data_IF_280190780132
#
_entry.id   IF_280190780132
#
_cell.length_a   1.000
_cell.length_b   1.000
_cell.length_c   1.000
_cell.angle_alpha   90.00
_cell.angle_beta   90.00
_cell.angle_gamma   90.00
#
_symmetry.space_group_name_H-M   'P 1'
#
loop_
_entity.id
_entity.type
_entity.pdbx_description
1 polymer ?
#
# COMPACT_ATOMS: atom_id res chain seq x y z
N UNK A 1 0.46 -0.66 1.62
CA UNK A 1 -0.60 -2.03 1.82
C UNK A 1 -0.12 -3.34 1.79
N UNK A 2 -0.07 -4.02 2.62
CA UNK A 2 0.54 -5.10 2.11
C UNK A 2 -0.97 -6.52 1.78
N UNK A 3 -2.06 -6.34 2.71
CA UNK A 3 -2.65 -7.47 2.73
C UNK A 3 -4.09 -6.31 2.76
N UNK A 4 -4.99 -5.41 1.79
CA UNK A 4 -5.97 -4.42 2.08
C UNK A 4 -7.23 -5.01 1.90
N UNK A 5 -7.87 -4.79 3.00
CA UNK A 5 -9.47 -5.10 2.91
C UNK A 5 -10.44 -4.03 2.89
N UNK A 6 -11.77 -4.55 2.64
CA UNK A 6 -12.63 -3.20 2.67
C UNK A 6 -13.61 -3.65 4.21
N UNK A 7 -13.54 -2.42 4.91
CA UNK A 7 -14.74 -2.84 5.94
C UNK A 7 -16.17 -2.24 5.38
N UNK A 8 -17.16 -2.13 6.26
CA UNK A 8 -18.28 -1.76 6.50
C UNK A 8 -18.43 -0.38 5.68
N UNK A 9 -17.37 0.59 5.69
CA UNK A 9 -17.52 1.89 5.34
C UNK A 9 -17.34 1.81 3.94
N UNK A 10 -16.95 0.78 3.10
CA UNK A 10 -16.42 0.59 1.67
C UNK A 10 -14.79 1.61 1.73
N UNK A 11 -14.04 1.34 2.50
CA UNK A 11 -13.00 1.91 2.52
C UNK A 11 -11.96 0.58 2.91
N UNK A 12 -10.63 1.18 2.10
CA UNK A 12 -9.69 -0.26 2.58
C UNK A 12 -8.55 0.47 3.54
N UNK A 13 -9.04 -0.82 4.50
CA UNK A 13 -7.78 -0.54 5.49
C UNK A 13 -6.35 -1.64 5.24
N UNK A 14 -5.21 -1.65 5.77
CA UNK A 14 -4.75 -2.59 5.95
C UNK A 14 -5.08 -3.57 7.25
N UNK A 15 -4.86 -5.31 6.31
CA UNK A 15 -6.03 -6.16 6.91
C UNK A 15 -5.36 -6.33 8.05
N UNK A 16 -4.10 -6.13 8.99
CA UNK A 16 -3.70 -6.36 10.46
C UNK A 16 -4.35 -5.64 11.56
N UNK A 17 -4.39 -4.13 10.42
CA UNK A 17 -4.56 -2.74 11.75
C UNK A 17 -5.99 -2.85 11.96
N UNK A 18 -7.10 -3.38 10.43
CA UNK A 18 -8.19 -2.93 11.07
C UNK A 18 -9.01 -3.92 12.08
N UNK A 19 -8.48 -5.16 11.75
CA UNK A 19 -8.43 -6.57 12.27
C UNK A 19 -8.33 -6.56 14.09
N UNK A 20 -7.09 -5.77 14.59
CA UNK A 20 -6.50 -5.37 15.40
C UNK A 20 -7.58 -4.43 15.74
N UNK A 21 -8.14 -3.35 15.45
CA UNK A 21 -8.96 -2.58 15.96
C UNK A 21 -9.85 -3.04 16.31
N UNK A 22 -10.78 -4.13 15.58
CA UNK A 22 -12.01 -4.55 16.22
C UNK A 22 -12.26 -5.49 17.11
N UNK A 23 -10.70 -5.79 16.87
CA UNK A 23 -10.30 -7.03 18.12
C UNK A 23 -10.11 -6.35 19.28
N UNK A 24 -9.97 -5.33 19.55
CA UNK A 24 -9.98 -4.36 21.07
C UNK A 24 -11.29 -3.61 21.31
N UNK A 25 -12.35 -3.99 20.35
CA UNK A 25 -14.08 -3.73 20.45
C UNK A 25 -14.32 -1.98 20.14
N UNK A 26 -13.58 -1.94 18.90
CA UNK A 26 -13.54 -0.73 18.51
C UNK A 26 -14.14 -1.02 16.93
N UNK A 27 -15.47 -0.61 17.15
CA UNK A 27 -16.64 -1.02 16.00
C UNK A 27 -17.26 0.52 15.14
N UNK A 28 -16.07 0.97 14.96
CA UNK A 28 -16.01 2.62 14.11
C UNK A 28 -15.15 2.06 13.01
N UNK A 29 -15.41 2.78 11.86
CA UNK A 29 -14.07 3.35 10.87
C UNK A 29 -13.17 4.20 11.56
N UNK A 30 -11.78 3.43 11.35
CA UNK A 30 -10.67 4.00 11.82
C UNK A 30 -10.65 5.87 11.20
N UNK A 31 -11.14 6.07 9.74
CA UNK A 31 -11.03 6.79 8.96
C UNK A 31 -12.20 7.95 9.26
N UNK A 32 -13.13 7.42 9.58
CA UNK A 32 -14.36 8.45 9.55
C UNK A 32 -14.93 8.32 11.05
N UNK A 33 -14.04 7.69 11.93
CA UNK A 33 -15.05 7.66 13.27
C UNK A 33 -16.42 7.68 13.20
N UNK A 34 -17.25 7.00 12.37
CA UNK A 34 -18.34 6.23 12.31
C UNK A 34 -18.61 4.98 13.01
N UNK A 35 -20.21 4.46 12.98
CA UNK A 35 -19.71 3.13 13.40
C UNK A 35 -19.88 2.32 12.42
N UNK A 36 -19.07 1.51 12.22
CA UNK A 36 -19.43 0.23 11.28
C UNK A 36 -21.08 -0.56 11.12
N UNK A 37 -21.31 -0.57 10.43
CA UNK A 37 -22.09 -1.75 10.03
C UNK A 37 -22.24 -2.97 10.32
N UNK A 38 -21.21 -3.38 10.33
CA UNK A 38 -20.55 -4.92 10.52
C UNK A 38 -19.36 -4.74 10.52
N UNK A 39 -18.79 -5.83 11.26
CA UNK A 39 -17.23 -6.29 11.31
C UNK A 39 -16.33 -7.60 10.13
N UNK A 40 -17.68 -7.51 9.39
CA UNK A 40 -16.93 -8.50 8.15
C UNK A 40 -16.02 -7.75 7.19
N UNK A 41 -14.77 -7.92 7.27
CA UNK A 41 -13.53 -7.76 6.24
C UNK A 41 -13.65 -8.07 5.06
N UNK A 42 -13.41 -7.79 4.17
CA UNK A 42 -13.47 -8.42 2.26
C UNK A 42 -12.20 -7.67 2.11
N UNK A 43 -11.33 -9.33 1.96
CA UNK A 43 -10.26 -9.16 0.75
C UNK A 43 -9.91 -8.23 -0.19
N UNK A 44 -9.17 -6.72 -0.71
CA UNK A 44 -9.32 -5.98 -1.48
C UNK A 44 -8.16 -7.05 -2.44
N UNK A 45 -8.31 -8.11 -3.12
CA UNK A 45 -7.12 -8.46 -4.08
C UNK A 45 -6.53 -7.43 -5.15
N UNK A 46 -8.65 -6.80 -5.79
CA UNK A 46 -7.91 -6.01 -6.91
C UNK A 46 -6.50 -4.44 -6.33
N UNK A 47 -7.08 -4.06 -5.37
CA UNK A 47 -6.01 -3.03 -4.46
C UNK A 47 -4.73 -3.52 -4.31
N UNK A 48 -4.58 -4.52 -3.91
CA UNK A 48 -3.64 -5.27 -3.62
C UNK A 48 -2.56 -5.64 -5.20
N UNK A 49 -3.29 -6.33 -5.97
CA UNK A 49 -2.54 -6.10 -6.93
C UNK A 49 -2.28 -4.80 -7.90
N UNK A 50 -2.70 -3.83 -7.77
CA UNK A 50 -2.58 -2.32 -8.44
C UNK A 50 -1.29 -1.78 -7.46
N UNK A 51 -1.16 -1.92 -5.99
CA UNK A 51 -0.34 -1.46 -5.22
C UNK A 51 1.26 -2.64 -5.64
N UNK A 52 1.31 -3.89 -6.08
CA UNK A 52 1.96 -4.60 -5.91
C UNK A 52 2.66 -4.07 -7.38
N UNK A 53 1.88 -3.84 -8.63
CA UNK A 53 2.10 -3.48 -9.73
C UNK A 53 2.77 -1.90 -9.88
N UNK A 54 2.29 -1.21 -9.27
CA UNK A 54 2.93 0.02 -9.19
C UNK A 54 4.24 -0.10 -8.20
N UNK A 55 4.50 -0.49 -7.30
CA UNK A 55 5.54 -1.09 -6.46
C UNK A 55 6.59 -1.74 -7.47
N UNK A 56 6.27 -2.76 -8.31
CA UNK A 56 7.29 -3.13 -9.29
C UNK A 56 7.72 -1.84 -10.41
N UNK A 57 6.92 -1.57 -10.95
CA UNK A 57 7.11 0.20 -11.99
C UNK A 57 7.90 0.91 -11.86
N UNK A 58 7.80 1.46 -9.99
CA UNK A 58 8.41 2.17 -9.16
C UNK A 58 9.87 1.87 -9.38
N UNK A 59 9.96 0.62 -8.97
CA UNK A 59 11.55 0.17 -8.75
C UNK A 59 12.41 0.07 -10.11
N UNK A 60 11.59 -0.33 -11.23
CA UNK A 60 12.05 -0.27 -12.79
C UNK A 60 12.47 0.90 -12.77
N UNK A 61 12.12 1.82 -12.85
CA UNK A 61 12.26 3.16 -12.80
C UNK A 61 13.54 3.92 -12.33
N UNK A 62 13.91 3.45 -11.13
CA UNK A 62 14.55 3.81 -9.96
C UNK A 62 16.05 3.07 -10.71
N UNK A 63 16.03 1.60 -10.88
CA UNK A 63 17.15 1.03 -12.05
C UNK A 63 17.49 1.53 -12.97
N UNK A 64 16.69 2.25 -13.65
CA UNK A 64 16.68 3.17 -15.00
C UNK A 64 17.79 4.01 -14.64
N UNK A 65 17.37 5.11 -13.46
CA UNK A 65 18.18 5.96 -13.57
C UNK A 65 19.64 5.78 -12.75
N UNK A 66 19.44 5.27 -11.93
CA UNK A 66 20.72 4.79 -11.38
C UNK A 66 21.85 3.98 -12.65
N UNK A 67 21.38 3.62 -13.54
CA UNK A 67 22.14 3.12 -14.61
C UNK A 67 22.68 4.35 -15.34
N UNK A 68 21.96 5.13 -15.56
CA UNK A 68 22.32 6.49 -16.39
C UNK A 68 23.21 7.08 -15.87
N UNK A 69 23.70 7.43 -14.64
CA UNK A 69 24.21 8.38 -13.48
C UNK A 69 25.57 7.81 -13.27
N UNK A 70 25.86 6.60 -13.94
CA UNK A 70 27.48 5.77 -13.56
C UNK A 70 27.85 6.16 -14.56
N UNK A 71 27.99 7.03 -15.92
CA UNK A 71 28.81 6.60 -17.06
C UNK A 71 29.51 7.94 -17.73
N UNK A 72 29.52 8.82 -16.54
CA UNK A 72 30.39 10.10 -16.80
C UNK A 72 30.96 10.78 -15.79
N UNK A 73 32.50 10.31 -15.38
CA UNK A 73 33.41 10.89 -14.77
C UNK A 73 34.83 10.31 -15.34
N UNK A 74 35.31 9.88 -15.91
CA UNK A 74 36.10 9.43 -16.74
C UNK A 74 36.49 9.68 -18.00
N UNK A 75 36.86 10.72 -18.25
CA UNK A 75 37.56 11.42 -19.39
C UNK A 75 37.99 12.67 -19.34
N UNK A 76 39.02 13.10 -17.81
CA UNK A 76 39.44 14.09 -18.03
C UNK A 76 40.80 14.37 -17.58
N UNK A 77 41.78 13.96 -18.09
CA UNK A 77 43.31 13.77 -18.18
C UNK A 77 43.68 13.90 -19.60
N UNK A 78 43.99 15.55 -19.41
CA UNK A 78 45.61 15.78 -20.35
C UNK A 78 45.33 17.72 -19.44
#
# INVERSE_FOLDING_TARGET
MRDPHIAADEISYEGSEIRKWIDAGKHNSPMKNESLTHDVLIRNTALRRAIEDWQKQQLQLQLQQASSSGAGDDDRSH
#
